data_IF_762995922960
#
_entry.id   IF_762995922960
#
_cell.length_a   1.000
_cell.length_b   1.000
_cell.length_c   1.000
_cell.angle_alpha   90.00
_cell.angle_beta   90.00
_cell.angle_gamma   90.00
#
_symmetry.space_group_name_H-M   'P 1'
#
loop_
_entity.id
_entity.type
_entity.pdbx_description
1 polymer ?
#
# COMPACT_ATOMS: atom_id res chain seq x y z
N UNK A 1 -17.38 -10.70 -11.70
CA UNK A 1 -15.93 -11.14 -11.07
C UNK A 1 -15.47 -10.27 -10.11
N UNK A 2 -14.04 -10.29 -9.16
CA UNK A 2 -13.60 -9.77 -8.93
C UNK A 2 -12.58 -9.45 -9.55
N UNK A 3 -12.19 -7.83 -9.45
CA UNK A 3 -11.12 -7.33 -10.14
C UNK A 3 -9.88 -7.95 -9.54
N UNK A 4 -8.48 -8.17 -10.45
CA UNK A 4 -7.69 -8.70 -10.52
C UNK A 4 -6.55 -7.81 -11.25
N UNK A 5 -5.39 -7.61 -10.24
CA UNK A 5 -4.02 -7.34 -11.39
C UNK A 5 -3.00 -8.05 -12.24
N UNK A 6 -2.72 -8.10 -12.95
CA UNK A 6 -1.87 -9.06 -13.75
C UNK A 6 -1.26 -9.90 -13.42
N UNK A 7 -0.79 -10.07 -12.21
CA UNK A 7 -0.72 -11.59 -11.06
C UNK A 7 -1.98 -12.03 -10.39
N UNK A 8 -3.15 -11.78 -11.20
CA UNK A 8 -3.86 -12.43 -10.11
C UNK A 8 -4.26 -12.11 -8.56
N UNK A 9 -3.58 -11.50 -8.15
CA UNK A 9 -4.05 -10.54 -6.86
C UNK A 9 -5.73 -10.13 -6.75
N UNK A 10 -6.39 -10.01 -6.36
CA UNK A 10 -7.69 -10.00 -5.95
C UNK A 10 -7.57 -8.59 -4.68
N UNK A 11 -8.34 -7.68 -5.64
CA UNK A 11 -8.31 -6.22 -5.02
C UNK A 11 -10.18 -6.40 -4.77
N UNK A 12 -10.36 -5.96 -3.63
CA UNK A 12 -11.88 -5.39 -3.13
C UNK A 12 -12.21 -4.20 -3.05
N UNK A 13 -13.77 -3.80 -3.95
CA UNK A 13 -14.07 -2.24 -3.72
C UNK A 13 -13.66 -1.74 -4.84
N UNK A 14 -13.23 -2.15 -5.75
CA UNK A 14 -12.61 -1.72 -7.09
C UNK A 14 -13.74 -1.94 -8.09
N UNK A 15 -14.14 -0.95 -8.90
CA UNK A 15 -14.78 -1.27 -10.33
C UNK A 15 -13.32 -1.46 -11.08
N UNK A 16 -13.29 -1.56 -12.67
CA UNK A 16 -12.36 -1.29 -13.67
C UNK A 16 -12.13 -0.24 -13.54
N UNK A 17 -12.74 1.19 -13.83
CA UNK A 17 -12.13 2.09 -14.19
C UNK A 17 -11.50 2.97 -12.91
N UNK A 18 -11.34 2.47 -11.27
CA UNK A 18 -10.40 3.06 -10.49
C UNK A 18 -9.87 2.09 -10.41
N UNK A 19 -9.50 0.58 -10.55
CA UNK A 19 -8.89 -0.11 -10.90
C UNK A 19 -7.09 0.51 -11.85
N UNK A 20 -7.93 0.91 -12.89
CA UNK A 20 -6.73 1.44 -13.75
C UNK A 20 -6.39 2.70 -13.42
N UNK A 21 -7.04 3.86 -12.63
CA UNK A 21 -6.14 4.73 -12.05
C UNK A 21 -5.56 3.97 -10.69
N UNK A 22 -5.38 3.26 -10.12
CA UNK A 22 -4.57 2.66 -9.20
C UNK A 22 -3.42 1.92 -9.67
N UNK A 23 -3.76 1.45 -10.82
CA UNK A 23 -2.34 0.28 -11.38
C UNK A 23 -1.58 1.98 -11.81
N UNK A 24 -1.81 3.05 -12.40
CA UNK A 24 -1.29 4.12 -13.17
C UNK A 24 -0.80 4.71 -11.96
N UNK A 25 -1.33 4.63 -10.76
CA UNK A 25 -0.69 5.25 -9.67
C UNK A 25 0.55 4.71 -9.08
N UNK A 26 0.25 3.30 -9.21
CA UNK A 26 1.67 1.98 -9.05
C UNK A 26 2.28 2.25 -9.75
N UNK A 27 2.55 2.35 -10.99
CA UNK A 27 3.04 2.55 -12.12
C UNK A 27 3.75 3.71 -11.79
N UNK A 28 3.55 4.97 -11.79
CA UNK A 28 3.87 6.21 -11.47
C UNK A 28 4.69 6.39 -10.23
N UNK A 29 4.63 5.62 -9.01
CA UNK A 29 5.65 5.30 -7.81
C UNK A 29 6.75 4.50 -8.48
N UNK A 30 6.77 3.56 -9.19
CA UNK A 30 7.97 2.01 -9.53
C UNK A 30 8.37 3.06 -10.57
N UNK A 31 8.37 3.69 -11.18
CA UNK A 31 8.89 4.70 -12.27
C UNK A 31 9.31 5.84 -12.01
N UNK A 32 8.94 6.40 -10.66
CA UNK A 32 9.37 7.95 -10.47
C UNK A 32 9.09 8.75 -11.02
N UNK A 33 8.03 9.08 -11.74
CA UNK A 33 7.21 9.59 -13.07
C UNK A 33 5.96 10.31 -12.34
N UNK A 34 5.43 11.30 -13.06
CA UNK A 34 4.07 11.68 -12.07
C UNK A 34 3.46 12.04 -11.78
N UNK A 35 2.33 11.85 -11.50
CA UNK A 35 1.99 12.05 -9.76
C UNK A 35 1.04 10.88 -9.40
N UNK A 36 1.28 9.98 -8.89
CA UNK A 36 0.94 8.85 -7.67
C UNK A 36 -0.17 9.26 -7.09
N UNK A 37 0.45 10.45 -6.14
CA UNK A 37 -0.75 10.71 -5.19
C UNK A 37 -2.27 11.61 -6.25
N UNK A 38 -2.04 12.41 -6.71
CA UNK A 38 -3.54 13.03 -7.80
C UNK A 38 -4.16 11.68 -8.18
N UNK A 39 -3.10 10.47 -8.98
CA UNK A 39 -3.68 9.25 -9.31
C UNK A 39 -4.36 8.21 -8.42
N UNK A 40 -4.18 8.21 -7.40
CA UNK A 40 -4.37 7.48 -6.53
C UNK A 40 -5.86 7.99 -5.85
N UNK A 41 -5.71 9.50 -5.16
CA UNK A 41 -7.00 10.02 -4.85
C UNK A 41 -8.15 10.15 -6.06
N UNK A 42 -8.02 9.74 -7.58
CA UNK A 42 -8.69 9.83 -8.50
C UNK A 42 -9.32 8.73 -8.39
N UNK A 43 -8.77 7.18 -8.07
CA UNK A 43 -9.19 5.96 -7.46
C UNK A 43 -10.04 6.15 -6.51
N UNK A 44 -9.29 6.74 -5.57
CA UNK A 44 -10.75 7.01 -4.24
C UNK A 44 -12.07 7.65 -4.52
N UNK A 45 -12.10 8.13 -5.49
CA UNK A 45 -12.77 9.34 -5.90
C UNK A 45 -13.88 8.60 -6.27
N UNK A 46 -13.04 7.37 -7.16
CA UNK A 46 -14.25 6.69 -8.35
C UNK A 46 -14.49 5.66 -7.14
N UNK A 47 -14.27 5.01 -6.58
CA UNK A 47 -14.27 3.85 -5.68
C UNK A 47 -14.16 4.02 -4.30
N UNK A 48 -14.56 5.09 -3.64
CA UNK A 48 -14.26 5.25 -2.19
C UNK A 48 -13.91 3.61 -1.10
N UNK A 49 -14.60 2.54 -1.75
CA UNK A 49 -14.55 1.49 -0.88
C UNK A 49 -13.18 0.63 -1.31
N UNK A 50 -11.96 1.32 -2.61
CA UNK A 50 -11.04 0.18 -2.82
C UNK A 50 -10.05 0.48 -1.73
N UNK A 51 -9.91 -0.81 -1.14
CA UNK A 51 -9.21 -0.88 0.32
C UNK A 51 -7.58 -0.41 -0.16
N UNK A 52 -6.96 -1.45 -1.31
CA UNK A 52 -5.50 -0.76 -2.05
C UNK A 52 -5.42 0.11 -2.12
N UNK A 53 -6.36 1.27 -2.24
CA UNK A 53 -6.23 2.86 -3.19
C UNK A 53 -5.82 3.41 -1.35
N UNK A 54 -6.55 3.36 -0.65
CA UNK A 54 -6.71 3.66 0.58
C UNK A 54 -5.03 3.48 1.27
N UNK A 55 -4.88 2.37 1.58
CA UNK A 55 -3.29 1.70 1.70
C UNK A 55 -2.15 2.18 1.04
N UNK A 56 -2.62 2.38 -0.20
CA UNK A 56 -1.53 3.05 -1.23
C UNK A 56 -1.07 4.09 -0.86
N UNK A 57 -2.30 4.94 -0.67
CA UNK A 57 -2.13 6.23 -0.52
C UNK A 57 -1.43 6.34 1.11
N UNK A 58 -2.10 5.67 1.78
CA UNK A 58 -1.07 5.66 3.02
C UNK A 58 0.25 5.62 3.81
N UNK A 59 0.44 4.44 2.13
CA UNK A 59 2.14 4.59 2.20
C UNK A 59 2.64 5.59 1.69
N UNK A 60 2.25 5.89 0.82
CA UNK A 60 3.44 7.20 -0.19
C UNK A 60 3.24 8.24 0.65
N UNK A 61 2.11 8.76 1.70
CA UNK A 61 2.78 9.90 3.04
C UNK A 61 3.59 8.73 4.04
N UNK A 62 2.97 7.97 4.60
CA UNK A 62 3.71 7.17 5.49
C UNK A 62 5.58 6.85 5.26
N UNK A 63 5.69 7.02 4.57
CA UNK A 63 7.32 6.93 3.58
C UNK A 63 7.96 8.09 3.47
N UNK A 64 7.33 9.45 3.08
CA UNK A 64 7.52 10.55 3.07
C UNK A 64 8.10 11.22 4.10
N UNK A 65 8.14 10.34 5.56
CA UNK A 65 9.06 10.86 6.74
C UNK A 65 8.74 12.10 7.62
N UNK A 66 7.43 12.83 6.94
CA UNK A 66 7.27 14.24 7.46
C UNK A 66 5.86 13.78 8.96
N UNK A 67 6.57 14.67 9.27
CA UNK A 67 4.96 14.51 10.81
C UNK A 67 3.44 14.83 9.91
N UNK A 68 3.39 15.89 9.18
CA UNK A 68 2.12 16.46 8.56
C UNK A 68 1.70 15.20 7.19
N UNK A 69 2.95 14.23 7.09
CA UNK A 69 2.19 12.99 5.97
C UNK A 69 1.50 11.89 6.67
N UNK A 70 2.37 12.27 7.84
CA UNK A 70 2.17 10.42 8.75
C UNK A 70 0.83 10.98 9.29
N UNK A 71 0.06 12.15 9.29
CA UNK A 71 -1.54 11.89 9.72
C UNK A 71 -2.27 11.66 8.39
N UNK A 72 -1.83 12.30 7.24
CA UNK A 72 -2.24 11.59 6.16
C UNK A 72 -2.65 10.18 5.81
N UNK A 73 -1.77 9.22 6.29
CA UNK A 73 -1.43 8.20 6.20
C UNK A 73 -2.11 7.02 7.59
N UNK A 74 -2.17 7.99 8.45
CA UNK A 74 -3.15 7.87 9.34
C UNK A 74 -4.79 8.03 9.31
N UNK A 75 -5.38 8.74 8.55
CA UNK A 75 -6.61 8.99 7.81
C UNK A 75 -6.88 8.07 7.23
N UNK A 76 -6.19 7.02 5.86
CA UNK A 76 -5.96 6.31 4.93
C UNK A 76 -6.06 4.70 5.56
N UNK A 77 -5.53 4.74 6.94
CA UNK A 77 -5.46 3.67 7.15
C UNK A 77 -6.98 3.37 8.29
N UNK A 78 -7.53 4.68 8.86
CA UNK A 78 -8.66 4.76 9.19
C UNK A 78 -9.95 4.54 8.39
N UNK A 79 -9.97 4.91 7.17
CA UNK A 79 -10.76 4.98 6.12
C UNK A 79 -10.64 3.75 5.76
N UNK A 80 -9.32 2.43 5.24
CA UNK A 80 -9.50 1.13 5.28
C UNK A 80 -9.86 0.12 6.32
N UNK A 81 -9.71 0.44 7.32
CA UNK A 81 -10.21 -0.52 8.63
C UNK A 81 -11.91 -0.97 8.16
N UNK A 82 -12.48 -0.19 7.62
CA UNK A 82 -14.29 -1.03 8.14
C UNK A 82 -14.39 -1.34 6.82
N UNK A 83 -13.53 -1.39 5.58
CA UNK A 83 -13.77 -2.11 4.39
C UNK A 83 -13.61 -3.81 4.23
N UNK A 84 -14.62 -4.24 3.39
CA UNK A 84 -14.33 -5.50 3.42
C UNK A 84 -13.21 -5.95 2.42
N UNK A 85 -12.30 -6.56 2.88
CA UNK A 85 -10.61 -6.80 2.70
C UNK A 85 -10.57 -8.37 2.32
N UNK A 86 -9.82 -8.72 1.89
CA UNK A 86 -9.13 -10.19 1.53
C UNK A 86 -8.09 -9.81 2.53
N UNK A 87 -7.31 -11.49 2.99
CA UNK A 87 -6.83 -11.92 3.91
C UNK A 87 -5.29 -10.74 3.69
N UNK A 88 -5.04 -10.67 2.42
CA UNK A 88 -3.78 -9.97 2.07
C UNK A 88 -3.93 -8.58 2.05
N UNK A 89 -5.34 -8.24 1.90
CA UNK A 89 -5.73 -6.61 1.61
C UNK A 89 -5.72 -6.36 3.65
N UNK A 90 -5.97 -6.88 4.10
CA UNK A 90 -6.07 -7.08 5.59
C UNK A 90 -4.93 -7.03 6.48
N UNK A 91 -3.72 -7.30 5.34
CA UNK A 91 -2.81 -7.79 6.53
C UNK A 91 -1.71 -6.49 5.91
N UNK A 92 -2.05 -5.45 4.77
CA UNK A 92 -1.47 -4.35 4.37
C UNK A 92 -2.15 -3.15 5.18
N UNK A 93 -3.48 -2.95 5.32
CA UNK A 93 -4.61 -1.90 6.30
C UNK A 93 -2.71 -2.48 7.61
N UNK A 94 -2.87 -3.72 8.28
CA UNK A 94 -2.76 -3.64 9.47
C UNK A 94 -0.67 -3.03 9.43
N UNK A 95 -0.19 -3.76 8.15
CA UNK A 95 1.04 -3.15 8.53
C UNK A 95 1.21 -1.38 7.75
N UNK A 96 0.08 -0.90 7.04
CA UNK A 96 0.10 1.10 6.95
C UNK A 96 -0.15 1.56 8.80
N UNK A 97 -0.99 0.77 9.61
CA UNK A 97 -1.86 0.76 10.89
C UNK A 97 0.09 1.29 11.97
N UNK A 98 0.68 0.20 11.49
CA UNK A 98 1.88 0.23 12.38
C UNK A 98 2.52 1.43 11.79
N UNK A 99 2.81 1.53 10.74
CA UNK A 99 3.67 2.61 10.26
C UNK A 99 3.40 3.96 10.58
N UNK A 100 1.62 3.97 10.21
CA UNK A 100 1.32 5.48 10.48
C UNK A 100 1.34 5.63 12.15
N UNK A 101 1.77 4.81 13.38
CA UNK A 101 2.22 4.90 14.63
C UNK A 101 3.70 5.29 14.52
N UNK A 102 4.50 4.68 13.77
CA UNK A 102 6.15 4.92 14.38
C UNK A 102 6.61 3.35 14.20
N UNK A 103 5.62 2.50 14.05
CA UNK A 103 5.73 1.13 14.28
C UNK A 103 6.58 0.42 13.26
N UNK A 104 7.96 0.96 12.87
CA UNK A 104 8.42 0.45 11.97
C UNK A 104 8.89 -0.76 11.41
N UNK A 105 9.54 -1.15 12.47
CA UNK A 105 9.79 -3.06 12.41
C UNK A 105 8.68 -3.66 12.29
N UNK A 106 7.01 -3.63 13.10
CA UNK A 106 6.26 -4.03 12.83
C UNK A 106 5.33 -4.02 11.11
N UNK A 107 5.86 -2.58 11.19
CA UNK A 107 5.21 -3.00 9.43
C UNK A 107 6.20 -3.76 8.81
N UNK A 108 8.03 -3.74 8.43
CA UNK A 108 8.16 -4.34 7.94
C UNK A 108 8.19 -5.76 7.89
N UNK A 109 7.97 -6.61 8.75
CA UNK A 109 7.57 -7.95 9.28
C UNK A 109 6.42 -8.17 8.44
N UNK A 110 5.31 -7.65 8.97
CA UNK A 110 3.87 -8.34 7.88
C UNK A 110 4.32 -7.95 6.36
N UNK A 111 4.98 -6.79 6.25
CA UNK A 111 5.16 -6.41 4.83
C UNK A 111 6.14 -8.03 4.28
N UNK A 112 6.89 -8.15 5.08
CA UNK A 112 7.41 -9.46 4.63
C UNK A 112 6.77 -10.79 4.86
N UNK A 113 5.63 -10.98 5.42
CA UNK A 113 5.18 -12.26 5.27
C UNK A 113 4.28 -11.86 4.29
N UNK A 114 3.50 -10.91 3.69
CA UNK A 114 2.69 -10.12 2.50
C UNK A 114 3.77 -11.02 1.58
N UNK A 115 5.35 -10.47 1.56
CA UNK A 115 6.02 -11.05 0.21
C UNK A 115 6.01 -12.59 0.19
N UNK A 116 6.32 -13.37 1.42
CA UNK A 116 6.11 -14.84 1.14
C UNK A 116 4.91 -15.15 0.82
N UNK A 117 4.06 -15.54 1.05
CA UNK A 117 2.52 -15.84 0.95
C UNK A 117 2.14 -14.95 -0.51
N UNK A 118 2.77 -14.12 -1.01
CA UNK A 118 1.82 -13.29 -2.46
C UNK A 118 3.56 -12.61 -3.25
N UNK A 119 4.25 -13.61 -3.35
CA UNK A 119 5.99 -13.08 -3.86
C UNK A 119 5.68 -11.99 -5.24
N UNK A 120 4.56 -12.17 -5.91
CA UNK A 120 4.36 -10.61 -6.88
C UNK A 120 3.22 -9.64 -6.16
N UNK A 121 3.24 -9.61 -5.18
CA UNK A 121 2.17 -7.89 -4.47
C UNK A 121 3.51 -7.01 -4.72
N UNK A 122 3.86 -6.24 -5.90
CA UNK A 122 4.50 -5.44 -5.51
C UNK A 122 4.49 -3.76 -5.23
N UNK A 123 3.28 -3.81 -4.30
CA UNK A 123 3.25 -2.93 -3.24
C UNK A 123 4.27 -3.11 -2.03
N UNK A 124 3.81 -4.74 -1.36
CA UNK A 124 4.58 -5.05 -0.39
C UNK A 124 5.52 -5.50 -0.53
N UNK A 125 6.15 -5.32 -2.32
CA UNK A 125 7.65 -5.64 -2.00
C UNK A 125 9.12 -3.83 -2.18
N UNK A 126 8.32 -3.58 -2.67
CA UNK A 126 8.68 -1.58 -2.80
C UNK A 126 8.58 -1.32 -1.79
N UNK A 127 6.87 -1.47 -0.96
CA UNK A 127 6.64 -0.61 0.29
C UNK A 127 7.84 -0.89 1.58
N UNK A 128 7.75 -2.38 1.39
CA UNK A 128 8.62 -3.18 2.45
C UNK A 128 10.00 -2.83 2.44
N UNK A 129 10.85 -2.75 1.27
CA UNK A 129 12.37 -2.40 0.69
C UNK A 129 12.47 -1.52 1.31
N UNK A 130 11.24 0.34 0.97
CA UNK A 130 11.61 1.40 1.74
C UNK A 130 11.65 1.36 3.03
N UNK A 131 10.81 0.68 3.90
CA UNK A 131 10.85 0.25 5.68
C UNK A 131 12.02 -0.22 5.61
N UNK A 132 12.54 -1.25 5.27
CA UNK A 132 13.74 -2.23 6.00
C UNK A 132 15.48 -0.98 5.52
N UNK A 133 15.33 -0.32 4.38
CA UNK A 133 15.92 0.63 4.20
C UNK A 133 16.05 2.11 5.36
N UNK A 134 15.04 2.70 5.83
CA UNK A 134 14.54 3.16 6.31
C UNK A 134 15.25 2.91 8.06
N UNK A 135 14.96 1.81 8.12
CA UNK A 135 15.18 1.06 9.58
C UNK A 135 16.49 0.23 9.85
N UNK A 136 17.12 0.63 8.76
CA UNK A 136 18.58 -0.12 8.35
C UNK A 136 18.53 -1.58 8.56
N UNK A 137 17.76 -2.29 8.28
CA UNK A 137 17.65 -3.85 8.00
C UNK A 137 18.20 -4.09 6.92
N UNK A 138 19.77 -4.43 7.27
CA UNK A 138 20.59 -4.54 5.62
C UNK A 138 20.09 -5.92 4.88
N UNK A 139 20.04 -7.16 6.10
CA UNK A 139 19.86 -8.40 5.41
C UNK A 139 18.14 -8.26 5.18
N UNK A 140 17.09 -7.72 5.48
CA UNK A 140 15.91 -7.81 4.62
C UNK A 140 16.15 -7.01 3.44
N UNK A 141 16.63 -5.74 3.27
CA UNK A 141 16.96 -5.22 2.05
C UNK A 141 17.38 -5.49 1.30
N UNK A 142 18.40 -6.57 1.48
CA UNK A 142 19.01 -7.95 0.55
C UNK A 142 18.03 -9.20 -0.12
N UNK A 143 16.87 -9.52 1.06
CA UNK A 143 16.46 -10.97 0.75
C UNK A 143 15.27 -10.72 0.57
N UNK A 144 14.44 -9.77 0.55
CA UNK A 144 12.67 -9.15 0.21
C UNK A 144 12.85 -9.64 -0.99
#
# INVERSE_FOLDING_TARGET
MPIKDTFGLAVSGATEAGFALYGQAVRELQCFIGDPVNSVDRAIAQDPGFVMAHVFKGYLFGLATEPEATAVARTCHEAALPLAATTRERAHVSALGHLANGRWHQASGILQDIAIDFPLDAVALQVGHQVDFFTGNARMLRDR
#
